data_IF_983606913586
#
_entry.id   IF_983606913586
#
_cell.length_a   1.000
_cell.length_b   1.000
_cell.length_c   1.000
_cell.angle_alpha   90.00
_cell.angle_beta   90.00
_cell.angle_gamma   90.00
#
_symmetry.space_group_name_H-M   'P 1'
#
loop_
_entity.id
_entity.type
_entity.pdbx_description
1 polymer ?
#
# COMPACT_ATOMS: atom_id res chain seq x y z
N UNK A 1 11.06 0.16 18.57
CA UNK A 1 10.15 -0.87 18.53
C UNK A 1 10.30 -1.29 17.19
N UNK A 2 10.44 -2.71 16.18
CA UNK A 2 10.60 -2.60 15.01
C UNK A 2 9.47 -2.26 14.17
N UNK A 3 8.75 -1.55 13.50
CA UNK A 3 7.59 -1.51 12.53
C UNK A 3 7.36 -3.04 12.16
N UNK A 4 8.34 -3.83 12.01
CA UNK A 4 7.84 -5.06 11.92
C UNK A 4 7.16 -5.76 12.75
N UNK A 5 7.58 -5.48 14.35
CA UNK A 5 6.69 -6.64 15.57
C UNK A 5 5.79 -5.36 15.71
N UNK A 6 5.32 -4.34 15.38
CA UNK A 6 4.57 -3.55 15.26
C UNK A 6 2.58 -4.03 14.31
N UNK A 7 3.15 -4.63 13.28
CA UNK A 7 2.34 -5.27 12.30
C UNK A 7 2.13 -6.83 12.44
N UNK A 8 3.34 -7.59 13.52
CA UNK A 8 3.22 -8.90 13.26
C UNK A 8 1.85 -9.52 14.07
N UNK A 9 1.27 -9.07 14.84
CA UNK A 9 -0.46 -9.13 14.74
C UNK A 9 -0.99 -9.40 13.71
N UNK A 10 -1.34 -8.59 13.17
CA UNK A 10 -2.22 -8.62 12.18
C UNK A 10 -1.34 -9.80 11.19
N UNK A 11 -0.54 -9.97 10.93
CA UNK A 11 0.32 -11.25 9.99
C UNK A 11 -0.15 -12.21 10.88
N UNK A 12 -0.02 -12.44 11.83
CA UNK A 12 -0.25 -13.88 12.58
C UNK A 12 -1.63 -13.99 12.74
N UNK A 13 -2.19 -13.13 12.46
CA UNK A 13 -4.15 -13.71 12.04
C UNK A 13 -4.28 -13.85 10.54
N UNK A 14 -3.48 -13.68 9.86
CA UNK A 14 -3.98 -13.58 8.35
C UNK A 14 -3.33 -15.04 8.16
N UNK A 15 -1.85 -15.10 8.19
CA UNK A 15 -0.74 -16.82 8.46
C UNK A 15 -1.78 -17.53 8.62
N UNK A 16 -2.57 -18.14 9.92
CA UNK A 16 -3.00 -18.78 10.65
C UNK A 16 -4.53 -19.33 9.91
N UNK A 17 -5.13 -17.94 9.66
CA UNK A 17 -6.63 -18.31 8.74
C UNK A 17 -5.38 -18.94 7.12
N UNK A 18 -4.77 -18.48 6.12
CA UNK A 18 -4.28 -18.59 4.76
C UNK A 18 -3.74 -20.05 5.12
N UNK A 19 -2.89 -20.31 5.73
CA UNK A 19 -1.84 -21.45 6.04
C UNK A 19 -3.18 -22.99 6.09
N UNK A 20 -3.93 -22.82 6.26
CA UNK A 20 -4.47 -24.17 6.12
C UNK A 20 -5.01 -23.89 4.86
N UNK A 21 -5.25 -23.33 3.71
CA UNK A 21 -5.52 -23.25 2.27
C UNK A 21 -4.26 -23.95 1.63
N UNK A 22 -3.23 -24.37 1.83
CA UNK A 22 -1.89 -24.45 1.21
C UNK A 22 -1.99 -25.83 0.45
N UNK A 23 -2.99 -26.29 0.68
CA UNK A 23 -3.29 -27.89 -0.27
C UNK A 23 -4.60 -27.84 -0.65
N UNK A 24 -5.33 -26.69 -0.26
CA UNK A 24 -6.81 -26.47 -0.95
C UNK A 24 -6.99 -25.47 -2.12
N UNK A 25 -8.30 -25.47 -2.87
CA UNK A 25 -8.71 -24.68 -3.52
C UNK A 25 -9.37 -23.44 -2.66
N UNK A 26 -8.97 -22.01 -3.00
CA UNK A 26 -9.72 -21.13 -2.60
C UNK A 26 -10.77 -20.36 -3.40
N UNK A 27 -12.29 -20.09 -2.72
CA UNK A 27 -12.46 -19.15 -3.53
C UNK A 27 -13.07 -18.00 -2.45
N UNK A 28 -12.50 -16.73 -3.36
CA UNK A 28 -12.19 -15.69 -2.47
C UNK A 28 -13.86 -14.74 -2.88
N UNK A 29 -14.80 -14.55 -1.82
CA UNK A 29 -15.89 -13.85 -2.11
C UNK A 29 -15.98 -12.73 -1.21
N UNK A 30 -15.89 -12.01 -2.20
CA UNK A 30 -16.12 -9.99 -2.25
C UNK A 30 -15.02 -9.34 -2.67
N UNK A 31 -14.39 -9.98 -3.57
CA UNK A 31 -13.57 -9.52 -4.26
C UNK A 31 -13.26 -8.58 -4.67
N UNK A 32 -13.98 -7.43 -5.03
CA UNK A 32 -14.47 -6.20 -5.33
C UNK A 32 -13.69 -5.04 -4.37
N UNK A 33 -14.21 -5.47 -3.08
CA UNK A 33 -13.45 -4.61 -2.25
C UNK A 33 -11.76 -4.40 -2.39
N UNK A 34 -11.10 -3.09 -1.32
CA UNK A 34 -9.85 -3.12 -1.28
C UNK A 34 -9.64 -4.42 -0.60
N UNK A 35 -10.15 -4.73 0.47
CA UNK A 35 -9.92 -6.10 1.26
C UNK A 35 -9.77 -7.27 0.59
N UNK A 36 -10.45 -6.96 -0.55
CA UNK A 36 -10.55 -8.25 -1.79
C UNK A 36 -9.15 -8.73 -1.82
N UNK A 37 -8.88 -7.39 -2.85
CA UNK A 37 -7.59 -7.16 -3.45
C UNK A 37 -5.97 -7.31 -2.57
N UNK A 38 -6.27 -7.15 -1.46
CA UNK A 38 -5.14 -7.14 -0.70
C UNK A 38 -5.44 -8.66 -0.08
N UNK A 39 -6.48 -9.14 0.49
CA UNK A 39 -6.33 -10.48 1.01
C UNK A 39 -5.06 -11.41 -0.15
N UNK A 40 -6.10 -11.60 -1.52
CA UNK A 40 -5.53 -11.94 -3.07
C UNK A 40 -4.01 -11.79 -3.01
N UNK A 41 -3.17 -10.72 -2.81
CA UNK A 41 -2.21 -10.46 -2.72
C UNK A 41 -1.39 -10.47 -1.88
N UNK A 42 -1.82 -10.84 -0.51
CA UNK A 42 -1.46 -11.17 0.89
C UNK A 42 -0.94 -12.28 0.50
N UNK A 43 -1.87 -13.61 0.15
CA UNK A 43 -1.97 -14.58 0.02
C UNK A 43 -0.93 -14.92 -1.28
N UNK A 44 -0.79 -14.86 -2.21
CA UNK A 44 0.20 -14.67 -3.19
C UNK A 44 1.82 -14.51 -2.63
N UNK A 45 1.97 -13.27 -2.05
CA UNK A 45 2.92 -12.53 -2.03
C UNK A 45 3.83 -13.31 -0.72
N UNK A 46 3.11 -13.62 0.51
CA UNK A 46 3.40 -14.31 1.84
C UNK A 46 3.37 -15.64 1.53
N UNK A 47 2.41 -16.69 1.09
CA UNK A 47 2.16 -17.90 1.23
C UNK A 47 2.53 -18.96 -0.50
N UNK A 48 2.62 -18.07 -1.56
CA UNK A 48 2.03 -18.48 -2.82
C UNK A 48 0.74 -19.34 -3.04
N UNK A 49 -0.06 -18.97 -2.71
CA UNK A 49 -1.39 -19.27 -2.46
C UNK A 49 -2.03 -18.18 -3.94
N UNK A 50 -2.01 -19.15 -4.66
CA UNK A 50 -3.42 -18.64 -5.67
C UNK A 50 -4.87 -18.38 -5.28
N UNK A 51 -5.48 -17.84 -5.82
CA UNK A 51 -6.85 -17.83 -5.43
C UNK A 51 -7.60 -18.23 -6.84
N UNK A 52 -8.03 -19.40 -6.76
CA UNK A 52 -8.84 -20.15 -8.05
C UNK A 52 -10.10 -19.71 -8.08
N UNK A 53 -11.01 -18.83 -7.15
CA UNK A 53 -12.67 -18.39 -7.78
C UNK A 53 -12.69 -17.00 -7.35
N UNK A 54 -12.30 -15.85 -8.14
CA UNK A 54 -12.78 -14.33 -7.50
C UNK A 54 -14.20 -14.89 -7.73
N UNK A 55 -14.87 -14.34 -6.09
CA UNK A 55 -16.37 -14.05 -6.44
C UNK A 55 -16.93 -12.44 -6.11
N UNK A 56 -17.77 -12.51 -6.90
CA UNK A 56 -18.28 -10.61 -6.20
C UNK A 56 -19.22 -10.98 -5.88
N UNK A 57 -20.13 -9.73 -5.27
CA UNK A 57 -20.84 -9.57 -4.18
C UNK A 57 -21.69 -8.50 -5.33
N UNK A 58 -21.14 -7.51 -5.17
CA UNK A 58 -21.59 -6.21 -5.92
C UNK A 58 -22.09 -6.82 -7.39
N UNK A 59 -23.30 -6.78 -7.80
CA UNK A 59 -23.81 -6.67 -9.02
C UNK A 59 -24.08 -5.57 -10.17
N UNK A 60 -24.00 -4.25 -9.10
CA UNK A 60 -23.84 -3.03 -9.56
C UNK A 60 -22.93 -2.48 -10.63
N UNK A 61 -21.70 -2.92 -10.66
CA UNK A 61 -20.18 -2.92 -11.70
C UNK A 61 -20.43 -3.81 -12.74
N UNK A 62 -20.36 -2.49 -13.42
CA UNK A 62 -19.76 -3.51 -15.33
C UNK A 62 -18.45 -4.16 -14.88
N UNK A 63 -17.88 -5.27 -15.71
CA UNK A 63 -16.91 -5.80 -15.25
C UNK A 63 -16.53 -6.55 -17.21
N UNK A 64 -15.06 -6.80 -17.26
CA UNK A 64 -14.48 -7.11 -18.07
C UNK A 64 -14.85 -7.93 -18.47
N UNK A 65 -15.35 -9.13 -19.33
CA UNK A 65 -16.07 -10.97 -19.16
C UNK A 65 -14.67 -11.82 -19.41
N UNK A 66 -13.23 -11.15 -19.46
CA UNK A 66 -12.34 -11.81 -19.74
C UNK A 66 -11.12 -11.61 -18.49
N UNK A 67 -11.82 -11.26 -17.13
CA UNK A 67 -11.79 -11.64 -15.88
C UNK A 67 -12.96 -12.52 -15.46
N UNK A 68 -11.99 -13.43 -15.13
CA UNK A 68 -13.05 -14.52 -14.45
C UNK A 68 -13.74 -14.85 -12.90
N UNK A 69 -14.70 -13.49 -13.12
CA UNK A 69 -14.80 -13.22 -11.44
C UNK A 69 -16.34 -13.45 -11.44
N UNK A 70 -16.64 -14.35 -10.68
CA UNK A 70 -17.95 -15.37 -10.59
C UNK A 70 -19.22 -14.24 -9.90
N UNK A 71 -20.09 -14.94 -10.15
CA UNK A 71 -21.29 -14.60 -9.25
C UNK A 71 -21.43 -15.70 -8.18
N UNK A 72 -22.13 -14.96 -7.13
CA UNK A 72 -22.28 -15.70 -5.41
C UNK A 72 -23.06 -17.34 -6.26
N UNK A 73 -23.99 -17.28 -7.47
CA UNK A 73 -24.54 -18.37 -7.53
C UNK A 73 -22.95 -19.46 -8.21
N UNK A 74 -22.11 -19.18 -8.32
CA UNK A 74 -21.02 -20.50 -8.29
C UNK A 74 -21.17 -21.34 -7.94
N UNK A 75 -21.76 -21.19 -6.19
CA UNK A 75 -21.62 -22.49 -4.93
C UNK A 75 -22.89 -23.48 -5.39
N UNK A 76 -24.08 -22.77 -6.61
CA UNK A 76 -25.10 -23.73 -6.79
C UNK A 76 -24.89 -24.69 -7.93
N UNK A 77 -24.07 -24.61 -8.54
CA UNK A 77 -23.65 -24.67 -10.06
C UNK A 77 -22.92 -26.82 -9.79
N UNK A 78 -22.85 -26.89 -9.08
CA UNK A 78 -21.63 -28.35 -9.14
C UNK A 78 -20.06 -28.16 -9.44
N UNK A 79 -19.79 -26.41 -9.96
CA UNK A 79 -18.98 -26.35 -10.87
C UNK A 79 -17.40 -26.99 -10.05
N UNK A 80 -17.03 -27.63 -11.32
CA UNK A 80 -15.64 -28.58 -10.97
C UNK A 80 -15.63 -29.00 -9.29
N UNK A 81 -14.47 -28.68 -8.40
CA UNK A 81 -14.10 -28.79 -6.55
C UNK A 81 -14.58 -27.54 -6.00
N UNK A 82 -15.52 -26.63 -6.69
CA UNK A 82 -15.88 -25.78 -5.84
C UNK A 82 -16.70 -26.29 -4.31
N UNK A 83 -17.52 -27.09 -4.17
CA UNK A 83 -17.72 -27.41 -2.83
C UNK A 83 -16.62 -27.80 -1.66
N UNK A 84 -15.76 -28.25 -2.37
CA UNK A 84 -14.26 -28.80 -1.59
C UNK A 84 -13.52 -27.85 -1.80
N UNK A 85 -13.16 -26.62 -1.82
CA UNK A 85 -12.68 -25.25 -1.94
C UNK A 85 -12.75 -24.50 -0.43
N UNK A 86 -12.38 -24.15 0.51
CA UNK A 86 -12.10 -23.31 1.55
C UNK A 86 -12.52 -21.44 0.74
N UNK A 87 -13.99 -20.84 1.50
CA UNK A 87 -14.53 -19.90 1.06
C UNK A 87 -13.56 -18.86 1.99
N UNK A 88 -12.65 -18.25 1.51
CA UNK A 88 -12.23 -16.43 2.11
C UNK A 88 -13.28 -15.90 2.39
N UNK A 89 -13.95 -14.83 3.14
CA UNK A 89 -14.98 -13.54 3.23
C UNK A 89 -14.07 -12.66 3.43
N UNK A 90 -14.29 -11.93 2.48
CA UNK A 90 -13.30 -10.36 2.16
C UNK A 90 -14.87 -9.10 2.35
N UNK A 91 -15.65 -9.56 3.57
CA UNK A 91 -16.96 -8.69 2.96
C UNK A 91 -17.42 -9.30 4.32
N UNK A 92 -18.37 -8.06 5.54
CA UNK A 92 -18.37 -8.40 7.02
C UNK A 92 -19.85 -9.60 6.96
N UNK A 93 -19.16 -10.27 7.95
CA UNK A 93 -20.47 -12.31 7.89
C UNK A 93 -21.73 -11.35 8.18
N UNK A 94 -23.07 -11.55 7.63
CA UNK A 94 -24.35 -11.29 8.22
C UNK A 94 -24.65 -13.04 8.00
N UNK A 95 -25.96 -12.72 8.68
CA UNK A 95 -27.36 -13.58 8.80
C UNK A 95 -27.07 -14.44 7.19
N UNK A 96 -27.29 -13.45 6.69
CA UNK A 96 -27.69 -14.43 5.32
C UNK A 96 -26.77 -14.69 4.42
N UNK A 97 -25.58 -14.35 4.28
CA UNK A 97 -23.86 -14.93 4.07
C UNK A 97 -24.04 -15.86 4.79
N UNK A 98 -24.02 -16.11 6.09
CA UNK A 98 -24.07 -17.37 6.96
C UNK A 98 -25.01 -18.73 6.15
N UNK A 99 -25.74 -18.59 6.29
CA UNK A 99 -27.46 -19.30 6.05
C UNK A 99 -27.01 -19.81 4.67
N UNK A 100 -26.24 -18.91 3.81
CA UNK A 100 -26.34 -18.84 2.04
C UNK A 100 -24.80 -20.10 2.28
N UNK A 101 -24.03 -19.95 2.89
CA UNK A 101 -22.61 -20.96 3.11
C UNK A 101 -23.02 -22.15 3.63
N UNK A 102 -23.48 -22.01 4.77
CA UNK A 102 -24.04 -23.70 5.39
C UNK A 102 -24.99 -24.06 4.37
N UNK A 103 -25.89 -23.34 3.62
CA UNK A 103 -26.95 -24.21 2.89
C UNK A 103 -25.99 -25.41 1.97
N UNK A 104 -25.03 -24.27 1.42
CA UNK A 104 -23.95 -25.27 0.21
C UNK A 104 -22.72 -26.12 0.96
N UNK A 105 -22.61 -26.29 2.39
CA UNK A 105 -22.10 -27.39 3.01
C UNK A 105 -20.97 -26.74 3.72
N UNK A 106 -20.68 -25.51 3.59
CA UNK A 106 -19.60 -24.81 3.90
C UNK A 106 -19.87 -24.63 5.57
N UNK A 107 -18.89 -24.90 6.96
CA UNK A 107 -18.85 -24.77 8.00
C UNK A 107 -17.95 -23.39 8.52
N UNK A 108 -18.07 -23.22 9.17
CA UNK A 108 -17.65 -21.71 9.91
C UNK A 108 -16.45 -22.41 10.51
N UNK A 109 -15.25 -21.17 10.14
CA UNK A 109 -13.24 -21.69 10.80
C UNK A 109 -12.98 -22.73 10.82
N UNK A 110 -13.97 -23.83 9.25
CA UNK A 110 -13.55 -24.96 9.17
C UNK A 110 -13.15 -25.16 7.55
N UNK A 111 -13.99 -24.42 6.99
CA UNK A 111 -13.74 -24.34 5.66
C UNK A 111 -14.71 -23.06 4.80
N UNK A 112 -15.12 -22.44 5.78
CA UNK A 112 -15.21 -20.91 5.40
C UNK A 112 -14.92 -19.84 6.67
N UNK A 113 -13.91 -18.98 6.58
CA UNK A 113 -13.18 -17.62 7.08
C UNK A 113 -14.05 -16.60 6.72
N UNK A 114 -14.25 -16.07 8.30
CA UNK A 114 -14.55 -14.71 8.03
C UNK A 114 -12.94 -13.87 8.26
N UNK A 115 -12.72 -12.97 7.78
CA UNK A 115 -11.46 -12.45 7.68
C UNK A 115 -11.77 -11.01 8.47
N UNK A 116 -12.97 -10.37 8.96
CA UNK A 116 -13.28 -9.51 9.02
C UNK A 116 -13.50 -9.32 10.98
N UNK A 117 -14.31 -10.25 11.38
CA UNK A 117 -14.16 -10.66 12.85
C UNK A 117 -12.53 -11.44 13.57
N UNK A 118 -12.17 -11.72 12.19
CA UNK A 118 -10.78 -12.37 12.83
C UNK A 118 -9.85 -10.94 13.04
N UNK A 119 -9.88 -9.98 12.00
CA UNK A 119 -9.17 -8.56 12.07
C UNK A 119 -9.48 -7.77 12.76
N UNK A 120 -10.75 -7.70 13.49
CA UNK A 120 -11.69 -6.39 13.95
C UNK A 120 -12.59 -6.75 15.07
N UNK A 121 -13.10 -7.97 15.19
CA UNK A 121 -13.78 -8.59 16.00
C UNK A 121 -15.42 -7.64 15.45
N UNK A 122 -15.90 -6.91 16.54
CA UNK A 122 -17.09 -6.44 16.17
C UNK A 122 -16.57 -5.04 15.37
N UNK A 123 -15.50 -4.37 16.09
CA UNK A 123 -15.37 -2.65 15.04
C UNK A 123 -14.74 -2.66 14.26
N UNK A 124 -16.37 -3.13 13.25
CA UNK A 124 -15.56 -3.39 11.64
C UNK A 124 -15.90 -1.97 11.30
N UNK A 125 -16.74 -1.13 11.50
CA UNK A 125 -17.44 0.11 10.82
C UNK A 125 -17.10 1.03 11.68
N UNK A 126 -16.17 2.00 11.27
CA UNK A 126 -15.86 3.25 11.29
C UNK A 126 -16.74 4.55 11.58
N UNK A 127 -16.44 4.93 12.53
CA UNK A 127 -17.59 6.18 12.98
C UNK A 127 -16.68 7.36 12.77
N UNK A 128 -17.12 8.66 12.39
CA UNK A 128 -17.09 10.03 11.91
C UNK A 128 -16.33 10.45 13.60
N UNK A 129 -15.57 10.76 13.65
CA UNK A 129 -14.62 11.83 14.90
C UNK A 129 -14.79 12.99 14.83
N UNK A 130 -15.62 13.73 13.52
CA UNK A 130 -15.92 15.17 13.57
C UNK A 130 -14.57 15.50 13.45
N UNK A 131 -13.35 15.36 12.91
CA UNK A 131 -12.24 16.38 13.11
C UNK A 131 -12.36 16.64 11.39
N UNK A 132 -11.25 17.59 11.50
CA UNK A 132 -11.04 18.51 10.14
C UNK A 132 -10.66 17.39 9.01
N UNK A 133 -10.36 17.88 7.86
CA UNK A 133 -9.82 16.97 6.69
C UNK A 133 -8.45 16.24 7.06
N UNK A 134 -7.72 17.45 7.53
CA UNK A 134 -6.18 16.80 8.00
C UNK A 134 -6.44 15.75 8.89
N UNK A 135 -7.04 15.53 9.55
CA UNK A 135 -7.45 14.56 11.07
C UNK A 135 -8.13 13.41 11.04
N UNK A 136 -8.92 13.59 9.80
CA UNK A 136 -10.09 12.67 9.47
C UNK A 136 -9.56 11.54 9.60
N UNK A 137 -10.02 10.17 9.88
CA UNK A 137 -10.09 8.87 9.12
C UNK A 137 -11.15 8.39 8.48
N UNK A 138 -10.56 7.32 8.09
CA UNK A 138 -11.55 6.57 7.18
C UNK A 138 -13.01 6.19 7.91
N UNK A 139 -14.28 6.85 6.84
CA UNK A 139 -15.42 6.44 7.59
C UNK A 139 -16.00 5.18 7.22
N UNK A 140 -17.10 4.27 7.84
CA UNK A 140 -18.01 3.23 7.21
C UNK A 140 -16.97 1.64 7.36
N UNK A 141 -17.41 1.17 6.33
CA UNK A 141 -16.46 -0.25 6.87
C UNK A 141 -15.15 0.20 6.02
N UNK A 142 -14.22 -0.58 7.51
CA UNK A 142 -12.81 -0.57 7.25
C UNK A 142 -12.59 -1.73 6.45
N UNK A 143 -11.16 -1.28 5.59
CA UNK A 143 -10.58 -2.17 4.57
C UNK A 143 -9.65 -2.99 5.30
N UNK A 144 -8.82 -4.24 5.40
CA UNK A 144 -7.97 -5.29 6.10
C UNK A 144 -6.98 -4.83 5.03
N UNK A 145 -5.95 -3.96 5.62
CA UNK A 145 -5.14 -3.93 4.92
C UNK A 145 -3.93 -3.20 6.10
N UNK A 146 -3.25 -3.45 6.25
CA UNK A 146 -1.69 -2.58 6.86
C UNK A 146 -1.87 -1.71 7.96
N UNK A 147 -2.15 -0.10 7.03
CA UNK A 147 -1.97 0.93 7.40
C UNK A 147 -3.40 1.37 8.22
N UNK A 148 -4.38 1.00 7.33
CA UNK A 148 -6.03 1.05 8.63
C UNK A 148 -5.25 -0.04 9.49
N UNK A 149 -5.32 -1.00 9.88
CA UNK A 149 -5.13 -1.84 10.51
C UNK A 149 -4.32 -0.93 11.46
N UNK A 150 -3.43 -0.24 11.53
CA UNK A 150 -2.57 0.84 12.82
C UNK A 150 -3.64 1.90 12.74
N UNK A 151 -4.01 2.17 11.61
CA UNK A 151 -5.19 3.57 12.25
C UNK A 151 -5.99 3.40 13.32
N UNK A 152 -6.53 1.55 13.42
CA UNK A 152 -7.42 1.13 14.17
C UNK A 152 -6.90 0.80 15.57
N UNK A 153 -5.46 0.19 15.48
CA UNK A 153 -5.00 -0.54 16.37
C UNK A 153 -4.05 0.59 17.34
N UNK A 154 -3.49 2.05 16.23
CA UNK A 154 -2.85 2.52 17.12
C UNK A 154 -3.35 3.86 17.11
N UNK A 155 -3.95 3.83 16.24
CA UNK A 155 -4.68 5.36 16.44
C UNK A 155 -4.18 6.30 15.38
N UNK A 156 -3.12 5.39 14.38
CA UNK A 156 -2.97 6.53 13.59
C UNK A 156 -3.71 7.26 12.31
N UNK A 157 -3.00 7.37 11.36
CA UNK A 157 -3.96 8.33 10.36
C UNK A 157 -3.25 8.67 9.13
N UNK A 158 -3.33 7.77 8.24
CA UNK A 158 -2.97 7.53 6.74
C UNK A 158 -3.74 7.39 5.64
N UNK A 159 -5.25 6.53 5.32
CA UNK A 159 -5.63 6.07 4.38
C UNK A 159 -6.81 6.85 3.86
N UNK A 160 -7.14 7.73 4.60
CA UNK A 160 -8.46 9.05 3.94
C UNK A 160 -7.30 9.85 3.01
N UNK A 161 -7.86 10.07 2.27
CA UNK A 161 -7.81 10.82 0.89
C UNK A 161 -7.84 12.51 1.06
N UNK A 162 -6.62 13.41 0.99
CA UNK A 162 -7.15 14.79 0.89
C UNK A 162 -7.78 15.00 -0.15
N UNK A 163 -8.27 16.18 -1.15
CA UNK A 163 -8.52 16.67 -2.36
C UNK A 163 -7.37 17.61 -2.27
N UNK A 164 -7.31 18.08 -3.85
CA UNK A 164 -6.03 18.86 -4.27
C UNK A 164 -7.09 20.44 -3.54
N UNK A 165 -8.00 20.67 -3.66
CA UNK A 165 -8.96 21.54 -3.61
C UNK A 165 -9.17 21.86 -1.47
N UNK A 166 -8.56 21.41 -1.45
CA UNK A 166 -8.80 20.60 0.70
C UNK A 166 -7.76 21.37 1.45
N UNK A 167 -6.64 21.76 0.43
CA UNK A 167 -5.07 21.96 0.89
C UNK A 167 -4.70 23.46 1.08
N UNK A 168 -4.97 23.83 2.20
CA UNK A 168 -4.56 25.44 2.20
C UNK A 168 -3.76 26.21 1.53
N UNK A 169 -2.32 25.72 0.95
CA UNK A 169 -1.18 25.81 0.41
C UNK A 169 -1.66 25.86 -1.36
N UNK A 170 -2.91 25.81 -1.38
CA UNK A 170 -3.33 25.28 -3.17
C UNK A 170 -2.58 26.37 -3.92
N UNK A 171 -1.09 26.04 -4.04
CA UNK A 171 0.04 26.83 -4.91
C UNK A 171 -0.44 25.89 -6.52
N UNK A 172 -0.50 26.42 -7.96
CA UNK A 172 -1.00 25.72 -8.76
C UNK A 172 -0.66 24.40 -9.09
N UNK A 173 1.00 24.21 -8.55
CA UNK A 173 1.58 22.53 -8.65
C UNK A 173 0.69 21.69 -8.32
N UNK A 174 0.23 21.55 -6.81
CA UNK A 174 -0.54 20.86 -5.94
C UNK A 174 -1.18 19.93 -5.99
N UNK A 175 -0.93 18.58 -5.71
CA UNK A 175 -1.66 17.44 -5.62
C UNK A 175 -2.72 17.00 -4.41
N UNK A 176 -3.57 16.34 -4.55
CA UNK A 176 -4.32 15.78 -3.43
C UNK A 176 -2.98 14.36 -2.84
N UNK A 177 -3.57 14.95 -1.21
CA UNK A 177 -3.02 13.47 -0.53
C UNK A 177 -3.66 12.15 -0.95
N UNK A 178 -3.01 11.21 -1.41
CA UNK A 178 -3.06 9.76 -1.59
C UNK A 178 -1.66 8.70 -1.24
N UNK A 179 -2.24 7.67 -0.65
CA UNK A 179 -1.20 6.56 0.19
C UNK A 179 -0.72 5.48 -0.96
N UNK A 180 0.38 4.80 -1.04
CA UNK A 180 0.57 3.46 -1.49
C UNK A 180 0.82 3.00 -0.54
N UNK A 181 0.66 1.68 -0.05
CA UNK A 181 0.95 0.91 0.78
C UNK A 181 2.03 -0.64 0.52
N UNK A 182 2.01 -1.23 1.47
CA UNK A 182 3.05 -2.66 1.34
C UNK A 182 2.30 -3.29 0.08
N UNK A 183 0.73 -3.54 -0.33
CA UNK A 183 0.41 -3.64 -1.67
C UNK A 183 1.26 -3.87 -2.90
N UNK A 184 1.75 -2.30 -3.07
CA UNK A 184 2.01 -1.92 -3.92
C UNK A 184 3.36 -1.24 -4.08
N UNK A 185 3.98 -1.07 -2.80
CA UNK A 185 5.72 -0.92 -2.41
C UNK A 185 6.24 -2.13 -2.48
N UNK A 186 6.07 -3.51 -2.21
CA UNK A 186 6.55 -4.76 -1.66
C UNK A 186 6.96 -5.45 -3.43
N UNK A 187 5.84 -5.19 -4.00
CA UNK A 187 5.66 -5.49 -5.53
C UNK A 187 6.61 -4.87 -6.25
N UNK A 188 6.96 -3.62 -6.13
CA UNK A 188 7.96 -3.20 -6.73
C UNK A 188 9.22 -3.08 -6.61
N UNK A 189 9.52 -2.99 -5.30
CA UNK A 189 10.97 -3.58 -4.40
C UNK A 189 11.06 -5.09 -4.65
N UNK A 190 10.20 -6.02 -4.16
CA UNK A 190 10.98 -7.56 -4.85
C UNK A 190 11.18 -7.90 -6.01
N UNK A 191 10.07 -7.24 -7.05
CA UNK A 191 10.57 -7.38 -8.59
C UNK A 191 11.83 -6.54 -8.73
N UNK A 192 12.86 -5.96 -8.10
CA UNK A 192 13.72 -4.99 -8.15
C UNK A 192 15.00 -5.87 -7.54
N UNK A 193 13.88 -6.85 -7.09
CA UNK A 193 15.56 -7.80 -6.23
C UNK A 193 15.80 -7.11 -5.12
N UNK A 194 15.50 -5.95 -4.73
CA UNK A 194 15.63 -5.68 -3.16
C UNK A 194 15.81 -6.28 -1.86
N UNK A 195 16.92 -6.37 -1.59
CA UNK A 195 17.53 -6.60 -0.49
C UNK A 195 17.66 -5.78 0.48
N UNK A 196 17.11 -4.79 1.68
CA UNK A 196 18.09 -3.64 2.16
C UNK A 196 19.02 -4.03 2.53
N UNK A 197 20.67 -3.40 2.58
CA UNK A 197 21.03 -3.77 3.36
C UNK A 197 21.46 -2.70 4.34
N UNK A 198 22.35 -2.57 5.28
CA UNK A 198 22.68 -1.61 6.19
C UNK A 198 23.49 -0.20 5.64
N UNK A 199 23.79 -0.55 4.71
CA UNK A 199 24.01 1.23 3.79
C UNK A 199 23.47 1.42 2.90
N UNK A 200 21.59 0.96 2.98
CA UNK A 200 20.87 1.55 1.82
C UNK A 200 20.25 2.22 2.42
N UNK A 201 19.40 3.29 1.87
CA UNK A 201 18.81 4.44 2.32
C UNK A 201 17.89 4.91 1.51
N UNK A 202 16.49 4.50 1.47
CA UNK A 202 15.36 5.57 0.98
C UNK A 202 15.05 6.67 0.92
N UNK A 203 15.02 7.39 0.23
CA UNK A 203 13.68 9.11 0.31
C UNK A 203 12.75 9.07 -0.16
N UNK A 204 11.63 9.24 0.01
CA UNK A 204 10.15 9.31 -0.64
C UNK A 204 9.86 11.30 -0.58
N UNK A 205 9.85 11.08 -1.60
CA UNK A 205 9.17 12.63 -2.37
C UNK A 205 7.51 12.88 -2.04
N UNK A 206 7.61 13.85 -1.24
CA UNK A 206 6.01 13.66 -1.00
C UNK A 206 5.35 12.76 -0.28
N UNK A 207 6.45 12.18 1.41
CA UNK A 207 5.63 11.43 1.77
C UNK A 207 4.59 11.60 2.74
N UNK A 208 4.26 12.62 2.93
CA UNK A 208 2.33 12.81 2.82
C UNK A 208 1.99 12.37 4.81
N UNK A 209 1.38 11.43 5.04
CA UNK A 209 1.18 11.02 6.38
C UNK A 209 1.96 10.25 7.06
N UNK A 210 3.23 9.67 5.50
CA UNK A 210 4.06 8.66 6.08
C UNK A 210 3.91 7.20 6.18
N UNK A 211 3.17 7.15 5.05
CA UNK A 211 2.12 5.80 4.98
C UNK A 211 3.39 4.73 4.20
N UNK A 212 3.76 5.54 3.20
CA UNK A 212 5.06 4.63 2.56
C UNK A 212 6.38 4.53 3.08
N UNK A 213 6.90 5.40 4.20
CA UNK A 213 7.81 5.26 5.13
C UNK A 213 7.72 4.40 6.02
N UNK A 214 6.66 4.59 6.80
CA UNK A 214 6.58 2.95 7.53
C UNK A 214 6.55 1.75 6.29
N UNK A 215 6.17 1.76 5.13
CA UNK A 215 6.27 0.45 4.63
C UNK A 215 7.52 0.36 3.97
N UNK A 216 8.47 1.17 4.17
CA UNK A 216 9.87 0.88 3.65
C UNK A 216 10.80 0.56 5.39
N UNK A 217 10.08 0.75 6.08
CA UNK A 217 10.71 0.52 7.79
C UNK A 217 10.17 -0.98 7.37
N UNK A 218 8.89 -1.60 7.03
CA UNK A 218 8.50 -2.21 7.29
C UNK A 218 9.11 -3.68 6.12
N UNK A 219 9.49 -3.43 5.23
CA UNK A 219 10.27 -3.65 4.03
C UNK A 219 11.80 -4.34 4.46
N UNK A 220 12.37 -3.42 5.32
CA UNK A 220 13.57 -3.83 6.35
C UNK A 220 14.17 -2.98 5.89
N UNK A 221 14.23 -1.38 4.83
CA UNK A 221 14.92 -0.48 4.99
C UNK A 221 15.10 0.22 6.64
N UNK A 222 16.63 0.11 6.93
CA UNK A 222 17.05 0.78 8.51
C UNK A 222 17.27 2.37 8.53
N UNK A 223 17.22 3.21 7.16
CA UNK A 223 17.21 4.48 7.27
C UNK A 223 16.16 5.14 5.85
N UNK A 224 15.10 5.97 6.30
CA UNK A 224 13.89 6.33 5.61
C UNK A 224 14.29 8.21 5.79
N UNK A 225 14.35 8.63 4.53
CA UNK A 225 14.16 9.98 4.40
C UNK A 225 12.75 9.96 3.38
N UNK A 226 12.04 11.69 4.47
CA UNK A 226 10.90 11.71 3.50
C UNK A 226 10.62 13.39 3.63
N UNK A 227 10.53 13.71 2.05
CA UNK A 227 9.75 15.66 2.51
C UNK A 227 8.39 15.80 2.44
N UNK A 228 7.99 16.62 3.21
CA UNK A 228 5.92 17.18 2.72
C UNK A 228 6.55 18.05 3.18
N UNK A 229 5.71 19.14 2.61
CA UNK A 229 5.26 20.38 2.29
C UNK A 229 4.46 21.08 3.14
N UNK A 230 3.34 20.75 3.28
CA UNK A 230 2.13 21.00 4.49
C UNK A 230 2.37 20.96 5.19
N UNK A 231 2.02 21.57 6.12
CA UNK A 231 2.56 21.29 7.53
C UNK A 231 1.73 20.82 8.47
N UNK A 232 0.21 20.98 7.85
CA UNK A 232 -0.73 20.09 8.85
C UNK A 232 -0.81 18.38 8.48
N UNK A 233 -0.59 18.06 6.86
CA UNK A 233 -0.08 17.03 6.64
C UNK A 233 1.53 16.65 7.38
N UNK A 234 2.27 17.35 7.49
CA UNK A 234 3.49 16.68 7.82
C UNK A 234 3.49 16.70 9.52
N UNK A 235 2.23 17.32 10.10
CA UNK A 235 2.12 17.05 11.74
C UNK A 235 1.47 15.70 12.07
N UNK A 236 0.22 15.03 11.26
CA UNK A 236 0.03 14.01 11.03
C UNK A 236 1.25 13.02 10.86
N UNK A 237 1.79 13.33 9.65
CA UNK A 237 3.38 12.62 9.62
C UNK A 237 3.78 12.34 10.84
N UNK A 238 4.00 13.21 12.05
CA UNK A 238 4.54 12.88 12.90
C UNK A 238 3.94 12.27 14.30
N UNK A 239 2.87 12.70 14.21
CA UNK A 239 2.76 11.94 15.14
C UNK A 239 2.13 10.54 14.91
N UNK A 240 1.95 10.34 13.54
CA UNK A 240 1.54 8.37 12.96
C UNK A 240 3.37 8.00 14.22
N UNK A 241 4.27 8.59 13.10
CA UNK A 241 5.56 8.26 13.48
C UNK A 241 6.01 7.78 15.58
N UNK A 242 5.30 9.07 15.85
CA UNK A 242 5.10 8.89 17.49
C UNK A 242 4.69 7.41 17.85
N UNK A 243 2.80 8.04 17.51
CA UNK A 243 2.15 6.55 18.16
C UNK A 243 2.58 5.19 17.52
N UNK A 244 3.45 4.94 16.66
CA UNK A 244 4.10 3.93 16.32
C UNK A 244 5.40 3.39 17.19
N UNK A 245 5.72 4.24 17.76
CA UNK A 245 7.48 4.06 18.16
C UNK A 245 8.40 4.01 17.50
N UNK A 246 8.05 4.78 16.22
CA UNK A 246 9.08 4.51 15.17
C UNK A 246 10.65 4.85 15.88
N UNK A 247 11.83 4.26 15.46
CA UNK A 247 12.79 4.77 16.08
C UNK A 247 13.74 6.15 15.08
N UNK A 248 13.77 7.43 16.10
CA UNK A 248 14.12 8.66 15.01
C UNK A 248 15.83 8.73 14.71
N UNK A 249 16.35 7.47 14.82
CA UNK A 249 17.91 7.30 14.19
C UNK A 249 17.39 6.57 13.32
N UNK A 250 16.15 6.43 12.45
CA UNK A 250 15.71 4.90 11.30
C UNK A 250 14.90 6.02 10.38
N UNK A 251 14.87 7.44 10.63
CA UNK A 251 13.86 8.03 10.35
C UNK A 251 14.09 9.72 9.77
N UNK A 252 14.35 10.44 8.91
CA UNK A 252 14.85 12.03 8.47
C UNK A 252 13.26 12.61 7.45
N UNK A 253 12.55 12.90 8.81
CA UNK A 253 11.46 13.93 8.11
C UNK A 253 12.11 15.52 7.92
N UNK A 254 10.97 15.63 6.69
CA UNK A 254 11.60 17.33 6.78
C UNK A 254 10.19 17.64 6.18
N UNK A 255 10.08 18.51 6.74
CA UNK A 255 8.61 20.47 6.34
C UNK A 255 9.26 20.73 5.78
N UNK A 256 9.44 21.37 4.23
CA UNK A 256 10.06 21.70 3.24
C UNK A 256 9.36 21.71 1.92
N UNK A 257 9.70 22.77 1.16
CA UNK A 257 9.61 22.43 -0.39
C UNK A 257 10.31 21.00 -0.75
N UNK A 258 10.68 20.51 -1.44
CA UNK A 258 11.21 19.27 -2.08
C UNK A 258 12.18 19.77 -3.49
N UNK A 259 11.64 21.06 -3.57
CA UNK A 259 12.97 21.64 -4.77
C UNK A 259 14.20 22.71 -3.91
N UNK A 260 13.98 22.24 -2.42
CA UNK A 260 15.31 23.18 -1.60
C UNK A 260 15.76 22.43 -1.41
N UNK A 261 16.21 20.69 -1.15
CA UNK A 261 16.73 19.78 -0.49
C UNK A 261 17.73 19.87 -1.66
N UNK A 262 19.21 19.52 -0.50
CA UNK A 262 20.93 19.34 -1.46
C UNK A 262 21.40 18.00 -0.84
N UNK A 263 22.16 18.94 0.43
CA UNK A 263 23.00 17.91 0.87
C UNK A 263 22.50 17.08 1.69
N UNK A 264 21.11 16.60 2.08
CA UNK A 264 20.54 15.75 3.02
C UNK A 264 20.20 14.70 2.06
N UNK A 265 20.19 14.95 0.61
CA UNK A 265 19.96 14.05 0.05
C UNK A 265 21.21 12.65 -0.05
N UNK A 266 22.46 12.63 0.07
CA UNK A 266 23.88 12.74 0.09
C UNK A 266 23.84 11.08 0.38
N UNK A 267 22.92 10.83 1.72
CA UNK A 267 22.96 9.66 1.95
C UNK A 267 22.05 8.24 1.45
N UNK A 268 21.22 9.13 0.99
CA UNK A 268 20.10 8.15 0.23
C UNK A 268 20.61 7.41 -1.38
N UNK A 269 20.19 6.34 -1.87
CA UNK A 269 20.75 5.67 -2.79
C UNK A 269 19.54 5.11 -3.27
N UNK A 270 18.19 5.42 -3.06
CA UNK A 270 17.05 4.64 -3.55
C UNK A 270 15.95 6.46 -3.63
N UNK A 271 15.42 6.74 -4.38
CA UNK A 271 14.33 7.73 -4.46
C UNK A 271 13.17 6.75 -4.86
N UNK A 272 12.27 7.37 -4.10
CA UNK A 272 10.83 6.96 -4.36
C UNK A 272 9.92 7.79 -4.72
N UNK A 273 8.85 8.45 -6.33
CA UNK A 273 8.02 8.80 -6.48
C UNK A 273 6.68 8.08 -6.86
N UNK A 274 5.69 8.07 -6.05
CA UNK A 274 4.51 7.68 -5.99
C UNK A 274 3.55 8.25 -7.01
N UNK A 275 3.00 9.93 -7.27
CA UNK A 275 3.21 10.81 -8.15
C UNK A 275 3.69 12.14 -8.44
N UNK A 276 4.74 11.99 -9.36
CA UNK A 276 5.83 13.02 -9.54
C UNK A 276 5.07 14.11 -9.44
N UNK A 277 5.41 15.04 -8.89
CA UNK A 277 5.06 16.96 -8.98
C UNK A 277 4.79 17.05 -10.45
N UNK A 278 4.21 18.24 -10.52
CA UNK A 278 4.30 18.87 -11.47
C UNK A 278 6.07 19.00 -12.44
N UNK A 279 5.91 18.78 -13.47
CA UNK A 279 6.90 19.25 -14.06
C UNK A 279 8.29 19.88 -13.72
N UNK A 280 7.79 20.96 -13.36
CA UNK A 280 8.93 22.56 -12.97
C UNK A 280 9.71 21.18 -11.33
N UNK A 281 8.67 21.39 -10.73
CA UNK A 281 9.33 20.55 -9.43
C UNK A 281 9.46 19.27 -9.49
N UNK A 282 9.57 18.58 -10.21
CA UNK A 282 10.04 16.88 -10.63
C UNK A 282 11.14 17.65 -11.37
N UNK A 283 11.86 18.17 -12.53
CA UNK A 283 13.34 18.57 -12.90
C UNK A 283 13.65 18.97 -11.96
N UNK A 284 13.41 19.82 -11.31
CA UNK A 284 14.06 20.37 -10.06
C UNK A 284 14.95 19.54 -9.18
N UNK A 285 13.84 18.48 -8.66
CA UNK A 285 14.27 17.22 -7.86
C UNK A 285 15.10 16.39 -8.71
N UNK A 286 14.95 16.16 -9.87
CA UNK A 286 16.11 15.15 -10.85
C UNK A 286 17.49 16.18 -10.38
N UNK A 287 17.29 17.72 -10.97
CA UNK A 287 18.84 18.28 -10.72
C UNK A 287 19.05 17.53 -9.20
N UNK A 288 18.87 18.24 -8.59
CA UNK A 288 19.32 17.92 -6.85
C UNK A 288 20.09 16.78 -6.47
N UNK A 289 18.99 15.56 -7.35
CA UNK A 289 19.89 13.93 -6.84
C UNK A 289 21.00 14.19 -7.71
N UNK A 290 20.83 14.92 -8.66
CA UNK A 290 22.24 14.64 -9.81
C UNK A 290 23.26 15.11 -9.48
N UNK A 291 23.03 16.53 -8.66
CA UNK A 291 24.31 17.24 -7.86
C UNK A 291 24.19 16.45 -6.22
N UNK A 292 23.14 15.84 -5.67
CA UNK A 292 24.20 15.13 -4.77
C UNK A 292 25.01 13.71 -5.18
N UNK A 293 24.87 13.09 -6.30
CA UNK A 293 25.56 12.05 -6.78
C UNK A 293 26.66 12.70 -7.07
N UNK A 294 26.55 13.62 -7.97
CA UNK A 294 28.67 14.45 -8.38
C UNK A 294 28.96 14.41 -6.84
N UNK A 295 28.50 14.92 -5.79
CA UNK A 295 28.98 15.04 -4.08
C UNK A 295 29.25 14.00 -4.00
N UNK A 296 28.55 12.76 -3.77
CA UNK A 296 28.95 11.46 -3.54
C UNK A 296 28.58 10.28 -4.24
N UNK A 297 29.59 10.01 -5.18
CA UNK A 297 29.48 8.51 -6.11
C UNK A 297 29.02 7.49 -5.29
N UNK A 298 27.86 6.90 -5.92
CA UNK A 298 27.10 5.45 -5.20
C UNK A 298 26.00 5.52 -6.42
N UNK A 299 25.53 4.25 -6.46
CA UNK A 299 24.62 3.54 -7.02
C UNK A 299 23.33 3.71 -6.35
N UNK A 300 22.56 4.25 -7.73
CA UNK A 300 21.27 5.11 -7.40
C UNK A 300 20.33 4.68 -8.09
N UNK A 301 19.07 4.39 -7.36
CA UNK A 301 18.04 3.86 -7.85
C UNK A 301 16.56 5.35 -7.52
N UNK A 302 16.21 5.10 -9.13
CA UNK A 302 15.05 6.08 -8.71
C UNK A 302 13.49 5.37 -8.86
N UNK A 303 12.73 4.89 -8.28
CA UNK A 303 11.22 4.24 -8.83
C UNK A 303 10.34 5.48 -8.65
N UNK A 304 9.68 5.78 -10.35
CA UNK A 304 8.65 6.44 -10.86
C UNK A 304 7.43 5.85 -11.08
N UNK A 305 6.90 5.87 -10.27
CA UNK A 305 5.16 5.69 -10.01
C UNK A 305 3.88 6.52 -10.96
N UNK A 306 3.33 6.10 -12.03
CA UNK A 306 2.63 7.10 -13.41
C UNK A 306 4.08 7.88 -13.56
N UNK A 307 5.16 7.76 -14.17
CA UNK A 307 6.19 8.67 -14.64
C UNK A 307 5.79 9.38 -16.23
N UNK A 308 5.01 10.23 -16.04
CA UNK A 308 4.63 11.50 -16.57
C UNK A 308 5.39 12.22 -17.64
N UNK A 309 6.87 12.36 -16.63
CA UNK A 309 7.87 13.29 -17.02
C UNK A 309 9.03 12.52 -16.94
N UNK A 310 8.75 11.12 -17.05
CA UNK A 310 10.06 10.53 -17.53
C UNK A 310 11.41 10.86 -18.11
N UNK A 311 10.80 11.48 -19.01
CA UNK A 311 12.24 12.25 -19.64
C UNK A 311 13.05 13.07 -19.27
N UNK A 312 12.67 13.23 -18.02
CA UNK A 312 13.35 14.08 -17.21
C UNK A 312 14.91 13.55 -16.68
N UNK A 313 14.29 12.59 -16.17
CA UNK A 313 15.33 11.63 -16.05
C UNK A 313 16.43 11.22 -17.26
N UNK A 314 15.85 11.05 -18.03
CA UNK A 314 16.41 10.45 -18.83
C UNK A 314 17.34 11.35 -19.32
N UNK A 315 17.04 12.69 -19.97
CA UNK A 315 17.92 13.59 -20.78
C UNK A 315 19.23 13.99 -19.68
N UNK A 316 18.97 13.45 -18.44
CA UNK A 316 20.30 13.65 -17.64
C UNK A 316 21.42 13.20 -17.70
N UNK A 317 21.85 12.39 -18.92
CA UNK A 317 22.66 11.15 -19.31
C UNK A 317 23.01 10.30 -18.29
N UNK A 318 22.77 10.88 -16.60
CA UNK A 318 23.41 10.31 -15.63
C UNK A 318 22.32 8.61 -15.06
N UNK A 319 21.27 8.54 -15.32
CA UNK A 319 20.29 7.27 -14.99
C UNK A 319 20.20 6.43 -16.57
N UNK A 320 19.94 5.36 -16.36
CA UNK A 320 19.46 4.46 -17.42
C UNK A 320 18.16 3.16 -17.21
N UNK A 321 16.97 3.25 -17.73
CA UNK A 321 15.98 2.73 -17.46
C UNK A 321 16.41 1.72 -17.66
N UNK A 322 16.15 0.85 -16.11
CA UNK A 322 16.37 -0.52 -16.10
C UNK A 322 15.24 -1.59 -15.61
N UNK A 323 14.27 -0.93 -15.50
CA UNK A 323 12.80 -1.97 -15.53
C UNK A 323 11.68 -1.33 -15.95
N UNK A 324 10.31 -1.81 -16.80
CA UNK A 324 9.34 -1.27 -16.56
C UNK A 324 8.67 -2.58 -15.96
N UNK A 325 7.47 -2.00 -14.96
CA UNK A 325 6.94 -2.75 -14.56
C UNK A 325 4.96 -2.31 -14.30
N UNK A 326 4.09 -3.33 -14.09
CA UNK A 326 2.65 -2.72 -13.58
C UNK A 326 2.20 -3.11 -12.15
N UNK A 327 1.82 -2.48 -11.44
CA UNK A 327 1.09 -2.64 -10.17
C UNK A 327 -0.76 -2.47 -10.23
N UNK A 328 -1.36 -3.03 -9.41
CA UNK A 328 -2.19 -2.77 -8.90
C UNK A 328 -3.06 -1.26 -9.24
N UNK A 329 -2.98 -0.54 -9.48
CA UNK A 329 -3.41 0.84 -9.14
C UNK A 329 -4.09 1.02 -10.82
N UNK A 330 -5.20 2.62 -10.69
CA UNK A 330 -5.78 3.17 -11.57
C UNK A 330 -4.65 3.80 -12.87
N UNK A 331 -3.61 4.17 -12.76
CA UNK A 331 -2.27 4.30 -13.51
C UNK A 331 -1.44 3.20 -13.00
N UNK A 332 -1.20 2.17 -13.88
CA UNK A 332 -0.14 1.00 -13.00
C UNK A 332 1.19 0.79 -13.52
N UNK A 333 1.75 1.72 -14.55
CA UNK A 333 3.02 1.97 -15.14
C UNK A 333 4.07 2.73 -13.93
N UNK A 334 5.14 1.53 -13.71
CA UNK A 334 5.94 2.11 -12.99
C UNK A 334 7.61 2.10 -13.60
N UNK A 335 8.28 2.66 -13.88
CA UNK A 335 9.63 3.00 -14.42
C UNK A 335 10.67 2.70 -13.18
N UNK A 336 11.43 1.89 -12.94
CA UNK A 336 12.87 2.15 -12.37
C UNK A 336 14.17 2.37 -13.65
N UNK A 337 14.65 3.12 -12.34
CA UNK A 337 15.66 3.75 -13.25
C UNK A 337 17.28 3.62 -12.29
N UNK A 338 18.45 3.50 -12.56
CA UNK A 338 19.85 3.32 -12.44
C UNK A 338 21.17 3.77 -12.70
N UNK A 339 21.62 4.63 -12.08
CA UNK A 339 22.98 5.29 -12.46
C UNK A 339 23.79 4.24 -13.02
N UNK A 340 24.44 5.17 -14.61
CA UNK A 340 25.06 4.32 -15.38
C UNK A 340 26.31 3.71 -14.97
#
# INVERSE_FOLDING_TARGET
MKISDTIDEFREILDEIMIKALHRRVILYGYESYTGRFLKWYAEYYHDIRIDYLVSTDMSRGRAYDQEIFRPSLLEFEYRDVKDAYVWLAEPLTNDTEKYLEKYGYIKNDTYFDFYTAIYGNDIIAKDDGKDIFHRKKVGRRDIQFLEWLEWKYDCNFVTRIKKDEIAIAGEHNEGYGVTTQKEIFEILSRCHCIPHNKDAIFDYGCGKGGAVVSFLDYGFEMVGGVEYEPHIYEVLMDNMKKLNVDEESIELICNDAVNLNAELDKYNWFYFFLPFDIHIFKQCIVNICKSYKRKQRKIKIISISPYSHNVIEETGVFRLIMELTIDMRQRVVHIYETR
#
